data_IF_109601646473
#
_entry.id   IF_109601646473
#
_cell.length_a   1.000
_cell.length_b   1.000
_cell.length_c   1.000
_cell.angle_alpha   90.00
_cell.angle_beta   90.00
_cell.angle_gamma   90.00
#
_symmetry.space_group_name_H-M   'P 1'
#
loop_
_entity.id
_entity.type
_entity.pdbx_description
1 polymer ?
#
# COMPACT_ATOMS: atom_id res chain seq x y z
N UNK A 1 -31.40 -76.59 -34.63
CA UNK A 1 -32.59 -76.40 -33.78
C UNK A 1 -32.26 -75.11 -34.01
N UNK A 2 -32.55 -74.88 -34.98
CA UNK A 2 -32.06 -72.99 -35.08
C UNK A 2 -32.97 -71.89 -34.26
N UNK A 3 -32.37 -71.34 -33.30
CA UNK A 3 -32.63 -70.27 -32.43
C UNK A 3 -33.36 -68.51 -33.38
N UNK A 4 -34.73 -68.79 -33.50
CA UNK A 4 -35.12 -67.58 -34.23
C UNK A 4 -35.48 -66.17 -33.41
N UNK A 5 -34.86 -65.35 -33.83
CA UNK A 5 -34.90 -63.89 -33.62
C UNK A 5 -36.85 -63.58 -32.89
N UNK A 6 -36.65 -62.88 -31.85
CA UNK A 6 -37.67 -61.72 -31.77
C UNK A 6 -37.83 -60.91 -32.25
N UNK A 7 -39.37 -60.68 -32.56
CA UNK A 7 -39.72 -59.31 -33.49
C UNK A 7 -40.28 -58.29 -32.62
N UNK A 8 -39.62 -56.97 -33.33
CA UNK A 8 -40.21 -55.39 -32.54
C UNK A 8 -41.53 -54.99 -32.85
N UNK A 9 -42.33 -54.78 -31.92
CA UNK A 9 -43.91 -53.96 -32.12
C UNK A 9 -43.98 -52.50 -32.62
N UNK A 10 -44.49 -52.32 -33.64
CA UNK A 10 -44.39 -51.28 -34.12
C UNK A 10 -45.24 -49.71 -33.20
N UNK A 11 -44.64 -48.67 -33.86
CA UNK A 11 -44.39 -46.79 -32.88
C UNK A 11 -46.13 -46.49 -33.18
N UNK A 12 -45.91 -46.24 -32.11
CA UNK A 12 -47.25 -44.90 -31.86
C UNK A 12 -46.55 -43.80 -31.73
N UNK A 13 -47.40 -42.61 -32.52
CA UNK A 13 -46.70 -41.43 -32.51
C UNK A 13 -47.21 -40.74 -31.67
N UNK A 14 -46.08 -40.13 -30.18
CA UNK A 14 -46.36 -39.05 -29.46
C UNK A 14 -46.35 -37.61 -29.80
N UNK A 15 -47.36 -37.17 -29.79
CA UNK A 15 -47.87 -35.88 -29.80
C UNK A 15 -46.24 -34.77 -29.13
N UNK A 16 -45.93 -33.51 -29.50
CA UNK A 16 -45.39 -32.34 -29.41
C UNK A 16 -45.19 -32.11 -27.57
N UNK A 17 -44.68 -32.30 -26.29
CA UNK A 17 -44.95 -31.56 -25.19
C UNK A 17 -44.91 -30.29 -25.79
N UNK A 18 -45.97 -29.71 -24.64
CA UNK A 18 -46.51 -28.08 -24.66
C UNK A 18 -45.69 -26.99 -24.63
N UNK A 19 -45.06 -26.46 -25.23
CA UNK A 19 -43.83 -25.24 -24.72
C UNK A 19 -43.78 -24.98 -23.25
N UNK A 20 -42.47 -25.19 -22.78
CA UNK A 20 -41.78 -24.56 -21.25
C UNK A 20 -42.66 -23.57 -20.77
N UNK A 21 -43.09 -23.25 -19.73
CA UNK A 21 -43.42 -21.95 -19.17
C UNK A 21 -41.64 -21.35 -19.05
N UNK A 22 -42.17 -19.90 -19.78
CA UNK A 22 -40.78 -19.35 -19.70
C UNK A 22 -40.09 -18.86 -18.52
N UNK A 23 -38.97 -19.42 -18.18
CA UNK A 23 -38.38 -19.22 -17.08
C UNK A 23 -38.20 -17.88 -16.44
N UNK A 24 -38.63 -17.61 -15.13
CA UNK A 24 -38.30 -16.07 -14.32
C UNK A 24 -36.99 -16.09 -14.59
N UNK A 25 -36.31 -14.77 -15.56
CA UNK A 25 -34.99 -14.80 -14.91
C UNK A 25 -34.32 -14.34 -14.08
N UNK A 26 -33.17 -14.94 -13.97
CA UNK A 26 -32.42 -14.64 -12.76
C UNK A 26 -32.50 -13.60 -11.52
N UNK A 27 -33.32 -13.66 -10.81
CA UNK A 27 -33.37 -12.31 -9.69
C UNK A 27 -32.09 -11.68 -9.62
N UNK A 28 -31.66 -10.44 -10.56
CA UNK A 28 -30.86 -9.59 -10.16
C UNK A 28 -30.84 -9.50 -8.75
N UNK A 29 -29.07 -9.57 -8.11
CA UNK A 29 -29.14 -9.82 -6.66
C UNK A 29 -29.17 -8.16 -6.92
N UNK A 30 -29.83 -7.45 -5.11
CA UNK A 30 -29.97 -6.27 -4.91
C UNK A 30 -28.97 -5.36 -5.55
N UNK A 31 -29.11 -4.32 -6.39
CA UNK A 31 -28.06 -3.70 -6.11
C UNK A 31 -27.43 -2.91 -5.08
N UNK A 32 -26.57 -2.41 -4.91
CA UNK A 32 -25.84 -1.99 -3.90
C UNK A 32 -26.67 -0.63 -3.78
N UNK A 33 -26.93 -0.41 -2.36
CA UNK A 33 -27.77 1.13 -2.17
C UNK A 33 -26.61 1.80 -2.64
N UNK A 34 -27.01 3.38 -3.40
CA UNK A 34 -26.45 4.34 -3.94
C UNK A 34 -25.62 5.14 -2.55
N UNK A 35 -24.38 4.75 -3.28
CA UNK A 35 -23.13 5.72 -2.04
C UNK A 35 -23.96 7.43 -1.77
N UNK A 36 -24.07 7.34 -0.46
CA UNK A 36 -24.75 9.03 0.12
C UNK A 36 -23.17 9.91 -0.71
N UNK A 37 -24.21 10.90 -1.61
CA UNK A 37 -23.70 12.12 -1.79
C UNK A 37 -22.84 12.68 -0.74
N UNK A 38 -21.93 12.24 0.27
CA UNK A 38 -21.71 13.03 0.59
C UNK A 38 -19.80 13.92 0.09
N UNK A 39 -20.38 14.77 -1.13
CA UNK A 39 -19.31 15.75 -2.05
C UNK A 39 -19.12 16.64 -1.24
N UNK A 40 -17.53 16.52 -0.29
CA UNK A 40 -16.52 17.76 -0.11
C UNK A 40 -16.16 18.09 -1.29
N UNK A 41 -17.25 18.83 -1.91
CA UNK A 41 -17.20 19.84 -2.94
C UNK A 41 -16.38 21.39 -2.36
N UNK A 42 -15.27 21.13 -2.65
CA UNK A 42 -14.21 22.09 -2.46
C UNK A 42 -14.08 22.93 -3.80
N UNK A 43 -15.17 23.99 -4.02
CA UNK A 43 -14.99 24.54 -5.41
C UNK A 43 -14.32 26.00 -4.97
N UNK A 44 -12.88 25.75 -5.75
CA UNK A 44 -12.03 26.93 -5.92
C UNK A 44 -11.88 27.45 -7.10
N UNK A 45 -11.64 28.86 -7.70
CA UNK A 45 -12.19 29.17 -9.00
C UNK A 45 -11.80 28.71 -10.03
N UNK A 46 -12.31 28.85 -11.24
CA UNK A 46 -11.67 28.53 -12.74
C UNK A 46 -11.18 28.88 -12.96
N UNK A 47 -9.80 28.40 -13.22
CA UNK A 47 -8.74 28.81 -13.89
C UNK A 47 -8.66 27.53 -14.86
N UNK A 48 -8.59 28.48 -16.09
CA UNK A 48 -8.64 27.79 -17.34
C UNK A 48 -7.19 27.22 -17.68
N UNK A 49 -6.39 27.92 -17.13
CA UNK A 49 -4.82 27.52 -17.15
C UNK A 49 -4.64 26.11 -16.36
N UNK A 50 -5.55 25.68 -15.54
CA UNK A 50 -5.07 24.21 -14.97
C UNK A 50 -5.48 23.01 -15.58
N UNK A 51 -6.11 23.55 -16.72
CA UNK A 51 -6.44 22.17 -18.25
C UNK A 51 -5.49 21.78 -18.78
N UNK A 52 -4.88 22.75 -19.14
CA UNK A 52 -3.66 22.56 -19.82
C UNK A 52 -2.58 21.84 -18.98
N UNK A 53 -2.37 22.05 -18.06
CA UNK A 53 -1.03 21.67 -17.45
C UNK A 53 -1.68 20.44 -16.81
N UNK A 54 -2.90 19.79 -16.43
CA UNK A 54 -3.14 18.81 -16.10
C UNK A 54 -3.31 17.60 -17.17
N UNK A 55 -3.44 18.17 -18.29
CA UNK A 55 -3.41 17.41 -19.70
C UNK A 55 -2.18 17.25 -20.09
N UNK A 56 -0.82 18.04 -19.84
CA UNK A 56 0.31 17.75 -20.39
C UNK A 56 1.27 16.89 -19.23
N UNK A 57 0.52 17.49 -18.34
CA UNK A 57 0.93 16.13 -17.53
C UNK A 57 0.64 14.70 -17.23
N UNK A 58 -1.10 14.35 -17.82
CA UNK A 58 -1.45 13.63 -18.09
C UNK A 58 -0.45 12.54 -19.62
N UNK A 59 -0.01 13.30 -20.36
CA UNK A 59 0.42 12.83 -21.57
C UNK A 59 1.68 12.38 -21.42
N UNK A 60 2.38 13.34 -20.20
CA UNK A 60 3.81 12.83 -19.61
C UNK A 60 3.60 11.58 -19.09
N UNK A 61 2.46 11.26 -18.26
CA UNK A 61 2.34 9.96 -17.44
C UNK A 61 2.40 8.86 -18.89
N UNK A 62 0.97 9.09 -19.31
CA UNK A 62 0.75 7.94 -20.42
C UNK A 62 2.18 7.92 -21.42
N UNK A 63 3.12 8.99 -21.76
CA UNK A 63 4.57 8.99 -21.90
C UNK A 63 5.28 8.08 -21.57
N UNK A 64 5.58 8.29 -19.96
CA UNK A 64 6.62 7.77 -19.00
C UNK A 64 5.86 6.45 -19.00
N UNK A 65 4.32 5.92 -19.31
CA UNK A 65 4.14 4.34 -18.58
C UNK A 65 4.08 3.84 -20.07
N UNK A 66 4.00 4.44 -21.34
CA UNK A 66 3.89 3.86 -22.61
C UNK A 66 5.03 3.81 -23.60
N UNK A 67 5.81 4.52 -23.26
CA UNK A 67 7.09 4.57 -24.14
C UNK A 67 8.55 3.88 -23.39
N UNK A 68 8.12 2.31 -23.79
CA UNK A 68 9.11 1.27 -23.37
C UNK A 68 9.57 1.40 -21.88
N UNK A 69 9.06 0.12 -21.21
CA UNK A 69 9.50 -0.37 -19.76
C UNK A 69 8.65 0.65 -18.48
N UNK A 70 7.58 0.00 -18.86
CA UNK A 70 6.63 -0.18 -17.25
C UNK A 70 5.58 -1.62 -16.96
N UNK A 71 5.55 -1.79 -15.37
CA UNK A 71 4.85 -2.82 -14.96
C UNK A 71 3.99 -3.04 -15.71
N UNK A 72 3.74 -4.31 -16.39
CA UNK A 72 2.44 -5.28 -16.83
C UNK A 72 2.08 -5.13 -18.17
N UNK A 73 2.63 -5.71 -19.03
CA UNK A 73 1.47 -6.24 -20.53
C UNK A 73 0.34 -6.36 -20.03
N UNK A 74 -0.89 -5.56 -20.46
CA UNK A 74 -1.84 -6.40 -20.78
C UNK A 74 -1.99 -7.96 -21.18
N UNK A 75 -3.04 -8.68 -20.86
CA UNK A 75 -3.07 -9.96 -21.19
C UNK A 75 -3.40 -9.90 -22.87
N UNK A 76 -2.90 -11.15 -23.96
CA UNK A 76 -2.76 -11.07 -25.04
C UNK A 76 -4.13 -10.82 -25.65
N UNK A 77 -4.88 -10.29 -26.68
CA UNK A 77 -6.28 -10.04 -26.53
C UNK A 77 -7.00 -8.69 -25.95
N UNK A 78 -6.23 -8.45 -24.95
CA UNK A 78 -7.50 -7.00 -24.26
C UNK A 78 -6.71 -5.89 -24.94
N UNK A 79 -7.07 -5.41 -25.31
CA UNK A 79 -6.91 -3.73 -25.60
C UNK A 79 -7.13 -3.53 -24.08
N UNK A 80 -6.09 -2.85 -23.91
CA UNK A 80 -5.92 -1.86 -22.19
C UNK A 80 -6.69 -1.56 -21.92
N UNK A 81 -7.24 -2.46 -20.51
CA UNK A 81 -8.33 -2.14 -19.81
C UNK A 81 -8.14 -0.67 -19.11
N UNK A 82 -9.03 0.55 -19.62
CA UNK A 82 -8.78 1.40 -19.06
C UNK A 82 -9.05 1.78 -17.67
N UNK A 83 -9.32 0.58 -16.75
CA UNK A 83 -9.36 0.61 -15.51
C UNK A 83 -8.04 -0.39 -14.72
N UNK A 84 -7.06 -0.47 -15.06
CA UNK A 84 -5.97 -1.30 -14.50
C UNK A 84 -4.70 -0.43 -14.00
N UNK A 85 -5.02 0.86 -14.52
CA UNK A 85 -4.14 2.11 -13.93
C UNK A 85 -4.87 3.30 -14.55
N UNK A 86 -5.84 3.92 -12.95
CA UNK A 86 -6.58 4.82 -12.99
C UNK A 86 -5.59 5.80 -12.40
N UNK A 87 -5.53 6.74 -13.65
CA UNK A 87 -4.73 7.87 -13.28
C UNK A 87 -5.13 8.61 -11.75
N UNK A 88 -4.28 8.95 -10.54
CA UNK A 88 -5.08 9.51 -10.04
C UNK A 88 -5.67 10.82 -9.87
N UNK A 89 -6.94 10.62 -9.29
CA UNK A 89 -7.73 11.76 -9.61
C UNK A 89 -6.89 13.36 -9.50
N UNK A 90 -6.65 14.59 -10.43
CA UNK A 90 -5.98 15.72 -10.73
C UNK A 90 -6.54 16.74 -9.33
N UNK A 91 -5.30 16.99 -9.03
CA UNK A 91 -5.61 18.54 -8.08
C UNK A 91 -5.31 18.21 -6.21
N UNK A 92 -4.93 17.37 -5.57
CA UNK A 92 -3.86 17.42 -4.75
C UNK A 92 -2.46 17.45 -4.53
N UNK A 93 -1.42 17.94 -4.32
CA UNK A 93 -0.17 17.71 -3.51
C UNK A 93 -0.15 16.30 -3.06
N UNK A 94 1.13 15.65 -3.67
CA UNK A 94 0.87 14.20 -2.90
C UNK A 94 1.34 14.00 -1.22
N UNK A 95 1.91 15.31 -1.05
CA UNK A 95 2.65 15.53 0.36
C UNK A 95 1.82 17.08 0.68
N UNK A 96 1.44 16.73 1.92
CA UNK A 96 0.83 18.05 2.73
C UNK A 96 1.87 18.66 3.31
N UNK A 97 1.91 20.04 4.13
CA UNK A 97 2.51 20.33 4.82
C UNK A 97 2.38 20.05 6.34
N UNK A 98 3.77 19.75 7.30
CA UNK A 98 3.44 19.56 8.63
C UNK A 98 2.58 20.26 9.73
N UNK A 99 1.56 19.72 10.09
CA UNK A 99 0.14 20.69 10.76
C UNK A 99 0.05 19.43 12.36
N UNK A 100 -0.16 20.80 13.19
CA UNK A 100 -0.38 19.93 14.50
C UNK A 100 -1.65 19.01 14.67
N UNK A 101 -1.51 17.98 15.21
CA UNK A 101 -2.37 16.84 15.30
C UNK A 101 -3.78 17.11 15.40
N UNK A 102 -3.83 18.07 16.59
CA UNK A 102 -5.14 18.27 16.86
C UNK A 102 -6.26 18.80 15.49
N UNK A 103 -5.32 19.05 14.82
CA UNK A 103 -6.26 19.78 13.51
C UNK A 103 -6.77 18.52 12.89
N UNK A 104 -6.27 17.68 12.90
CA UNK A 104 -7.25 16.35 12.09
C UNK A 104 -8.71 16.53 12.53
N UNK A 105 -8.52 16.92 13.52
CA UNK A 105 -10.45 17.02 14.32
C UNK A 105 -11.32 17.86 14.14
N UNK A 106 -11.00 19.05 13.41
CA UNK A 106 -11.66 20.17 13.56
C UNK A 106 -12.55 20.01 12.43
N UNK A 107 -12.54 19.15 11.38
CA UNK A 107 -13.90 18.86 10.63
C UNK A 107 -14.79 17.49 10.69
N UNK A 108 -13.94 17.02 11.48
CA UNK A 108 -14.93 15.40 11.98
C UNK A 108 -16.28 15.79 13.30
N UNK A 109 -17.34 14.84 12.27
CA UNK A 109 -18.89 14.67 13.38
C UNK A 109 -18.43 14.09 14.39
N UNK A 110 -17.90 12.95 14.13
CA UNK A 110 -17.97 11.35 15.03
C UNK A 110 -16.98 11.92 16.45
N UNK A 111 -17.80 11.87 17.48
CA UNK A 111 -16.80 11.88 18.69
C UNK A 111 -16.01 11.06 18.74
N UNK A 112 -16.24 9.21 18.23
CA UNK A 112 -15.49 8.70 19.24
C UNK A 112 -14.10 9.27 18.06
N UNK A 113 -14.04 9.25 17.07
CA UNK A 113 -12.66 9.82 16.20
C UNK A 113 -11.88 10.76 17.50
N UNK A 114 -12.66 12.00 17.58
CA UNK A 114 -12.27 12.92 18.41
C UNK A 114 -11.28 12.46 19.71
N UNK A 115 -12.02 11.62 20.40
CA UNK A 115 -11.40 11.10 21.66
C UNK A 115 -10.20 10.13 21.19
N UNK A 116 -10.27 9.38 19.89
CA UNK A 116 -9.19 8.62 19.33
C UNK A 116 -7.92 9.90 19.26
N UNK A 117 -8.04 10.58 18.76
CA UNK A 117 -6.70 11.69 18.32
C UNK A 117 -6.63 12.50 19.68
N UNK A 118 -7.50 12.70 20.21
CA UNK A 118 -6.84 13.48 21.91
C UNK A 118 -6.18 12.62 22.68
N UNK A 119 -6.04 11.21 22.47
CA UNK A 119 -5.43 9.97 22.72
C UNK A 119 -3.75 10.30 22.71
N UNK A 120 -4.19 10.12 20.90
CA UNK A 120 -3.03 10.05 19.76
C UNK A 120 -1.89 11.87 20.39
N UNK A 121 -3.07 12.84 20.86
CA UNK A 121 -2.12 13.79 21.19
C UNK A 121 -1.08 14.13 22.15
N UNK A 122 -2.01 13.43 23.01
CA UNK A 122 -0.98 12.73 24.40
C UNK A 122 0.68 12.24 23.86
N UNK A 123 0.95 11.44 22.34
CA UNK A 123 2.42 10.85 22.54
C UNK A 123 2.75 11.75 20.86
N UNK A 124 1.94 12.22 20.37
CA UNK A 124 2.11 13.18 18.80
C UNK A 124 1.60 14.52 18.79
N UNK A 125 2.69 15.21 18.72
CA UNK A 125 2.58 16.39 18.18
C UNK A 125 2.08 17.24 17.26
N UNK A 126 2.36 16.62 15.69
CA UNK A 126 2.18 16.75 14.24
C UNK A 126 1.84 15.70 13.60
N UNK A 127 1.37 15.84 11.97
CA UNK A 127 0.79 15.03 11.22
C UNK A 127 1.15 15.69 9.42
N UNK A 128 1.54 14.78 8.96
CA UNK A 128 1.60 15.27 7.48
C UNK A 128 0.92 14.60 6.80
N UNK A 129 -0.15 14.82 5.79
CA UNK A 129 -1.15 14.17 5.28
C UNK A 129 -0.53 13.86 3.79
N UNK A 130 -0.70 12.96 3.51
CA UNK A 130 -0.39 12.34 2.36
C UNK A 130 -1.88 12.21 1.20
N UNK A 131 -1.61 11.95 -0.20
CA UNK A 131 -2.64 12.05 -1.13
C UNK A 131 -3.42 10.59 -0.90
N UNK A 132 -4.49 10.90 -0.94
CA UNK A 132 -5.22 9.24 -0.50
C UNK A 132 -5.66 8.34 -1.80
N UNK A 133 -4.90 7.94 -2.76
CA UNK A 133 -4.78 7.17 -4.11
C UNK A 133 -4.72 6.13 -4.23
N UNK A 134 -4.36 5.66 -3.36
CA UNK A 134 -4.01 3.84 -3.19
C UNK A 134 -2.34 4.17 -2.86
N UNK A 135 -1.50 4.55 -2.76
CA UNK A 135 -0.18 4.84 -2.99
C UNK A 135 0.18 5.41 -1.75
N UNK A 136 -0.96 5.85 -0.93
CA UNK A 136 -0.45 7.02 0.47
C UNK A 136 0.85 6.07 1.60
N UNK A 137 0.44 5.02 1.54
CA UNK A 137 1.50 4.05 2.66
C UNK A 137 2.47 4.43 2.11
N UNK A 138 3.00 3.79 0.95
CA UNK A 138 4.40 3.95 0.17
C UNK A 138 4.80 5.28 0.21
N UNK A 139 3.91 6.01 -0.20
CA UNK A 139 4.89 7.58 0.27
C UNK A 139 4.99 8.23 1.34
N UNK A 140 3.65 7.63 2.29
CA UNK A 140 4.48 8.06 3.95
C UNK A 140 5.52 7.27 4.33
N UNK A 141 5.53 6.08 4.06
CA UNK A 141 7.10 5.18 4.48
C UNK A 141 8.24 6.13 3.71
N UNK A 142 8.28 6.14 2.75
CA UNK A 142 9.73 6.91 1.84
C UNK A 142 9.41 7.99 2.22
N UNK A 143 9.02 9.00 2.51
CA UNK A 143 8.88 10.29 3.26
C UNK A 143 9.37 10.35 4.67
N UNK A 144 8.82 9.41 5.21
CA UNK A 144 9.28 9.70 6.75
C UNK A 144 10.44 9.17 7.02
N UNK A 145 10.96 7.86 6.60
CA UNK A 145 12.11 7.11 6.04
C UNK A 145 13.45 8.09 5.70
N UNK A 146 13.36 8.86 4.33
CA UNK A 146 14.23 9.82 3.86
C UNK A 146 14.57 11.14 5.09
N UNK A 147 13.48 11.69 5.90
CA UNK A 147 13.44 12.83 6.49
C UNK A 147 14.06 12.49 7.51
N UNK A 148 14.03 11.00 8.34
CA UNK A 148 14.80 10.58 9.16
C UNK A 148 16.11 10.43 8.89
N UNK A 149 16.70 9.87 7.76
CA UNK A 149 17.84 9.89 7.02
C UNK A 149 18.59 10.79 7.34
N UNK A 150 17.87 11.85 6.67
CA UNK A 150 18.50 13.41 6.68
C UNK A 150 18.71 13.84 7.99
N UNK A 151 18.56 13.24 9.42
CA UNK A 151 18.81 13.74 10.48
C UNK A 151 19.99 12.97 10.74
N UNK A 152 20.39 11.60 10.99
CA UNK A 152 20.72 10.71 11.30
C UNK A 152 22.30 11.12 11.40
N UNK A 153 23.00 11.28 12.44
CA UNK A 153 24.60 11.33 12.14
C UNK A 153 25.46 10.72 11.12
N UNK A 154 25.06 8.88 11.21
CA UNK A 154 25.55 7.90 10.59
C UNK A 154 24.59 7.37 9.06
N UNK A 155 23.94 8.69 8.52
CA UNK A 155 23.21 8.43 7.47
C UNK A 155 23.92 7.32 6.52
N UNK A 156 25.30 8.01 5.94
CA UNK A 156 25.82 6.70 4.79
C UNK A 156 25.69 5.20 5.39
N UNK A 157 26.27 5.03 6.77
CA UNK A 157 25.96 3.76 7.31
C UNK A 157 24.86 2.97 7.16
N UNK A 158 23.62 3.81 7.18
CA UNK A 158 22.53 3.59 7.07
C UNK A 158 21.76 2.94 5.74
N UNK A 159 22.47 4.43 4.65
CA UNK A 159 22.19 4.21 3.10
C UNK A 159 22.81 2.78 2.45
N UNK A 160 24.04 2.02 3.14
CA UNK A 160 24.91 0.89 3.28
C UNK A 160 23.96 -0.09 3.25
N UNK A 161 23.86 -0.35 4.46
CA UNK A 161 22.36 -0.96 5.20
C UNK A 161 21.47 -1.41 4.46
N UNK A 162 20.80 -0.08 4.05
CA UNK A 162 19.46 -0.41 3.02
C UNK A 162 20.03 -0.43 1.76
N UNK A 163 21.17 -0.38 1.30
CA UNK A 163 21.49 -0.77 -0.23
C UNK A 163 21.47 -2.33 -0.05
N UNK A 164 21.98 -2.72 0.55
CA UNK A 164 22.63 -4.18 0.62
C UNK A 164 21.21 -5.25 1.07
N UNK A 165 20.27 -4.87 1.38
CA UNK A 165 18.76 -5.37 1.56
C UNK A 165 18.03 -5.39 0.38
N UNK A 166 18.58 -3.93 -0.03
CA UNK A 166 17.96 -3.72 -1.44
C UNK A 166 18.51 -4.75 -2.65
N UNK A 167 19.75 -5.20 -2.49
CA UNK A 167 20.61 -6.02 -2.97
C UNK A 167 20.27 -7.43 -3.02
N UNK A 168 19.79 -8.01 -1.82
CA UNK A 168 19.07 -9.27 -1.23
C UNK A 168 17.78 -9.44 -2.05
N UNK A 169 17.14 -8.74 -1.97
CA UNK A 169 15.79 -8.41 -2.39
C UNK A 169 15.91 -8.63 -4.17
N UNK A 170 17.02 -7.76 -4.64
CA UNK A 170 17.33 -8.42 -5.94
C UNK A 170 17.75 -9.78 -6.50
N UNK A 171 18.31 -10.48 -5.75
CA UNK A 171 18.76 -11.90 -5.76
C UNK A 171 17.45 -12.65 -6.23
N UNK A 172 16.52 -12.12 -5.23
CA UNK A 172 15.33 -12.96 -4.43
C UNK A 172 14.10 -12.76 -5.99
N UNK A 173 14.34 -11.61 -6.23
CA UNK A 173 13.81 -10.96 -7.46
C UNK A 173 13.91 -12.02 -8.96
N UNK A 174 15.58 -11.74 -9.10
CA UNK A 174 15.91 -12.44 -10.27
C UNK A 174 15.06 -13.86 -10.18
N UNK A 175 15.09 -14.63 -9.30
CA UNK A 175 14.63 -15.77 -8.74
C UNK A 175 13.02 -16.19 -9.17
N UNK A 176 12.50 -15.22 -8.93
CA UNK A 176 10.95 -15.79 -9.35
C UNK A 176 10.91 -15.51 -10.57
N UNK A 177 9.37 -16.43 -11.06
CA UNK A 177 9.09 -16.09 -12.72
C UNK A 177 8.10 -15.05 -12.91
N UNK A 178 8.36 -14.59 -13.76
CA UNK A 178 7.90 -13.26 -14.19
C UNK A 178 7.24 -13.39 -15.37
N UNK A 179 7.12 -14.77 -16.02
CA UNK A 179 6.27 -14.92 -17.41
C UNK A 179 4.93 -15.01 -17.11
N UNK A 180 4.28 -15.39 -15.87
CA UNK A 180 2.83 -15.62 -15.53
C UNK A 180 2.69 -14.24 -14.93
N UNK A 181 3.61 -13.30 -14.64
CA UNK A 181 3.10 -11.96 -14.11
C UNK A 181 3.12 -10.53 -14.87
N UNK A 182 3.35 -11.26 -16.07
CA UNK A 182 3.08 -10.07 -17.52
C UNK A 182 4.00 -8.84 -17.27
N UNK A 183 5.06 -8.71 -16.61
CA UNK A 183 6.43 -8.08 -16.41
C UNK A 183 7.34 -8.35 -17.99
N UNK A 184 7.40 -7.05 -18.42
CA UNK A 184 8.69 -6.88 -19.58
C UNK A 184 9.58 -6.81 -18.90
N UNK A 185 10.71 -7.20 -19.17
CA UNK A 185 12.21 -7.19 -19.13
C UNK A 185 12.11 -6.82 -17.22
N UNK A 186 11.58 -7.21 -16.10
CA UNK A 186 11.28 -7.03 -14.80
C UNK A 186 12.72 -6.44 -14.37
N UNK A 187 14.31 -7.41 -14.80
CA UNK A 187 15.56 -7.00 -14.28
C UNK A 187 16.15 -5.84 -14.85
N UNK A 188 15.64 -5.42 -15.62
CA UNK A 188 16.09 -4.29 -16.71
C UNK A 188 15.38 -2.66 -15.07
N UNK A 189 14.12 -2.95 -15.45
CA UNK A 189 13.35 -2.06 -14.73
C UNK A 189 13.52 -2.25 -13.28
N UNK A 190 13.78 -2.97 -12.41
CA UNK A 190 14.21 -3.33 -11.16
C UNK A 190 15.23 -2.53 -11.13
N UNK A 191 16.89 -2.73 -12.14
CA UNK A 191 18.09 -2.30 -11.84
C UNK A 191 17.59 -0.58 -12.02
N UNK A 192 16.98 -0.20 -12.95
CA UNK A 192 16.65 1.24 -13.48
C UNK A 192 16.60 2.10 -12.54
N UNK A 193 14.98 1.31 -11.66
CA UNK A 193 14.51 1.84 -10.35
C UNK A 193 15.48 1.85 -9.09
N UNK A 194 16.33 1.00 -9.03
CA UNK A 194 17.56 0.98 -7.60
C UNK A 194 18.18 1.96 -8.35
N UNK A 195 18.57 1.85 -9.13
CA UNK A 195 19.84 3.52 -9.44
C UNK A 195 18.31 4.78 -9.11
N UNK A 196 17.48 5.26 -9.13
CA UNK A 196 16.92 6.18 -9.03
C UNK A 196 17.07 6.40 -7.56
N UNK A 197 16.81 5.17 -7.00
CA UNK A 197 16.28 4.96 -5.40
C UNK A 197 17.71 5.25 -5.11
N UNK A 198 18.98 4.83 -5.12
CA UNK A 198 19.87 5.03 -4.51
C UNK A 198 20.51 6.16 -4.66
N UNK A 199 20.17 6.70 -5.68
CA UNK A 199 20.65 8.44 -6.29
C UNK A 199 19.94 9.26 -4.93
N UNK A 200 18.39 9.24 -4.68
CA UNK A 200 17.49 9.90 -3.76
C UNK A 200 18.11 9.55 -2.39
N UNK A 201 18.69 8.22 -2.03
CA UNK A 201 18.88 8.21 -0.41
C UNK A 201 20.34 8.66 -0.29
N UNK A 202 21.20 8.76 -1.62
CA UNK A 202 22.26 8.73 -1.23
C UNK A 202 22.20 10.73 -1.35
N UNK A 203 21.58 11.14 -1.89
CA UNK A 203 21.17 12.81 -1.88
C UNK A 203 21.05 13.08 -0.72
N UNK A 204 20.36 12.14 0.07
CA UNK A 204 19.51 12.98 1.06
C UNK A 204 21.21 12.73 2.39
N UNK A 205 21.33 11.58 2.54
CA UNK A 205 22.40 11.54 3.28
C UNK A 205 23.86 12.36 2.80
N UNK A 206 23.90 13.01 1.80
CA UNK A 206 25.01 14.06 1.47
C UNK A 206 24.55 15.39 1.73
N UNK A 207 22.98 15.69 2.91
CA UNK A 207 22.92 17.03 3.45
C UNK A 207 21.42 17.54 1.97
N UNK A 208 20.90 17.26 1.73
CA UNK A 208 19.88 17.58 0.62
C UNK A 208 18.84 18.15 1.91
N UNK A 209 18.51 19.46 1.87
CA UNK A 209 17.72 20.19 2.28
C UNK A 209 16.41 19.44 2.53
N UNK A 210 16.15 19.55 3.88
CA UNK A 210 14.53 19.10 4.43
C UNK A 210 13.55 20.19 3.45
N UNK A 211 13.53 21.24 2.49
CA UNK A 211 12.88 21.97 2.36
C UNK A 211 12.81 21.27 0.71
N UNK A 212 13.98 21.03 0.43
CA UNK A 212 14.25 20.42 -0.90
C UNK A 212 13.70 19.08 -1.40
N UNK A 213 14.02 18.47 -0.15
CA UNK A 213 13.43 16.74 0.02
C UNK A 213 12.21 17.08 0.09
N UNK A 214 10.91 18.06 0.17
CA UNK A 214 9.76 18.25 0.41
C UNK A 214 9.03 18.86 -0.90
N UNK A 215 9.94 19.37 -1.22
CA UNK A 215 9.67 20.34 -2.96
C UNK A 215 9.58 19.19 -4.23
N UNK A 216 10.64 18.01 -3.70
CA UNK A 216 10.85 17.06 -5.08
C UNK A 216 9.43 16.10 -4.47
N UNK A 217 9.16 15.75 -3.24
CA UNK A 217 8.06 15.06 -2.85
C UNK A 217 6.91 15.03 -3.23
N UNK A 218 6.61 16.64 -3.16
CA UNK A 218 5.12 17.09 -3.56
C UNK A 218 4.51 17.00 -5.36
N UNK A 219 5.87 16.63 -5.85
CA UNK A 219 6.08 16.46 -7.43
C UNK A 219 5.82 15.14 -7.72
N UNK A 220 5.31 14.42 -7.46
CA UNK A 220 4.56 13.23 -7.71
C UNK A 220 5.47 12.61 -8.80
N UNK A 221 5.60 13.00 -9.97
CA UNK A 221 6.25 12.52 -11.26
C UNK A 221 7.59 11.87 -10.65
N UNK A 222 8.49 11.91 -10.02
CA UNK A 222 9.67 11.59 -9.49
C UNK A 222 9.53 10.71 -8.32
N UNK A 223 8.57 10.26 -7.26
CA UNK A 223 8.84 9.15 -6.16
C UNK A 223 7.31 8.19 -7.00
N UNK A 224 6.91 8.32 -8.37
CA UNK A 224 6.22 7.42 -8.34
C UNK A 224 6.93 5.94 -8.90
N UNK A 225 8.15 5.85 -9.75
CA UNK A 225 9.03 4.87 -10.42
C UNK A 225 9.18 4.22 -8.80
N UNK A 226 9.83 4.98 -7.72
CA UNK A 226 10.48 4.40 -6.92
C UNK A 226 9.26 4.02 -5.76
N UNK A 227 8.15 4.47 -6.00
CA UNK A 227 6.58 3.65 -5.17
C UNK A 227 6.30 2.00 -5.65
N UNK A 228 6.28 2.60 -7.27
CA UNK A 228 6.39 1.02 -7.90
C UNK A 228 7.73 0.03 -7.42
N UNK A 229 9.00 0.37 -7.03
CA UNK A 229 9.65 -0.25 -5.91
C UNK A 229 9.47 -1.09 -5.49
N UNK A 230 9.14 0.17 -4.55
CA UNK A 230 8.89 -0.31 -2.76
C UNK A 230 7.58 -1.23 -2.94
N UNK A 231 6.52 -1.35 -3.93
CA UNK A 231 5.65 -2.55 -4.14
C UNK A 231 6.10 -3.46 -5.07
N UNK A 232 7.20 -3.40 -5.76
CA UNK A 232 8.19 -4.46 -6.13
C UNK A 232 8.77 -5.84 -4.54
N UNK A 233 9.65 -4.98 -3.98
CA UNK A 233 10.28 -5.16 -2.97
C UNK A 233 9.22 -6.33 -1.91
N UNK A 234 8.10 -5.09 -1.49
CA UNK A 234 7.35 -6.05 -0.60
C UNK A 234 6.59 -7.36 -1.24
N UNK A 235 6.10 -7.68 -3.01
CA UNK A 235 5.78 -8.48 -3.86
C UNK A 235 7.33 -9.63 -4.14
N UNK A 236 8.28 -9.29 -4.02
CA UNK A 236 8.99 -10.14 -3.76
C UNK A 236 9.50 -10.98 -2.27
N UNK A 237 9.13 -10.13 -1.38
CA UNK A 237 9.40 -10.85 -0.33
C UNK A 237 8.00 -11.99 0.25
N UNK A 238 7.23 -11.43 -0.23
CA UNK A 238 6.00 -12.72 -0.03
C UNK A 238 5.95 -13.61 -0.53
N UNK A 239 6.34 -13.28 -2.36
CA UNK A 239 6.82 -14.65 -3.70
C UNK A 239 7.67 -15.37 -3.18
N UNK A 240 9.14 -14.71 -2.25
CA UNK A 240 10.57 -15.68 -2.57
C UNK A 240 10.00 -16.51 -1.20
N UNK A 241 8.99 -15.86 -0.04
CA UNK A 241 8.72 -16.59 1.32
C UNK A 241 7.30 -17.08 1.53
N UNK A 242 6.56 -17.44 0.35
CA UNK A 242 5.26 -18.22 0.23
C UNK A 242 4.83 -18.71 1.62
N UNK A 243 5.49 -19.92 2.20
CA UNK A 243 5.18 -20.50 2.83
C UNK A 243 4.98 -19.71 4.60
N UNK A 244 5.68 -18.76 4.67
CA UNK A 244 6.09 -17.77 5.84
C UNK A 244 4.31 -17.10 5.77
N UNK A 245 3.94 -16.52 4.61
CA UNK A 245 2.85 -15.78 4.68
C UNK A 245 1.53 -16.55 4.21
N UNK A 246 1.36 -17.88 4.12
CA UNK A 246 0.51 -19.01 3.60
C UNK A 246 -0.56 -18.40 4.67
N UNK A 247 -0.40 -18.52 5.71
CA UNK A 247 -1.32 -18.44 6.74
C UNK A 247 -1.84 -16.98 6.83
N UNK A 248 -1.78 -16.23 6.06
CA UNK A 248 -1.78 -14.78 6.33
C UNK A 248 -2.68 -13.92 4.77
N UNK A 249 -2.94 -15.22 3.91
CA UNK A 249 -3.09 -14.71 2.56
C UNK A 249 -4.47 -15.42 2.45
N UNK A 250 -5.56 -14.57 2.10
CA UNK A 250 -6.78 -14.94 1.40
C UNK A 250 -7.29 -16.66 1.61
N UNK A 251 -7.74 -16.87 1.86
CA UNK A 251 -8.46 -18.30 1.56
C UNK A 251 -8.41 -18.53 -0.26
N UNK A 252 -8.21 -19.60 -0.05
CA UNK A 252 -7.95 -19.98 -1.68
C UNK A 252 -7.50 -19.09 -2.86
N UNK A 253 -6.04 -18.09 -2.04
CA UNK A 253 -5.32 -17.36 -2.86
C UNK A 253 -3.86 -17.36 -2.78
N UNK A 254 -3.58 -17.98 -4.17
CA UNK A 254 -1.77 -17.83 -3.75
C UNK A 254 -1.02 -16.97 -3.59
N UNK A 255 0.10 -16.93 -3.39
CA UNK A 255 1.20 -15.45 -3.24
C UNK A 255 0.84 -14.49 -4.70
N UNK A 256 1.11 -15.19 -5.51
CA UNK A 256 1.27 -14.50 -7.17
C UNK A 256 -0.37 -13.71 -7.21
N UNK A 257 -1.39 -14.38 -6.95
CA UNK A 257 -2.54 -14.18 -7.18
C UNK A 257 -3.18 -12.66 -6.13
N UNK A 258 -2.74 -13.00 -5.10
CA UNK A 258 -2.22 -11.64 -4.10
C UNK A 258 -1.58 -10.45 -4.33
N UNK A 259 -0.58 -10.70 -4.66
CA UNK A 259 0.31 -9.70 -5.46
C UNK A 259 0.47 -9.04 -6.24
N UNK A 260 -0.82 -9.52 -7.14
CA UNK A 260 -1.13 -8.93 -8.87
C UNK A 260 -2.35 -8.05 -8.34
N UNK A 261 -3.27 -8.71 -6.85
CA UNK A 261 -4.32 -8.05 -7.05
C UNK A 261 -4.30 -6.52 -5.90
N UNK A 262 -3.26 -7.16 -5.07
CA UNK A 262 -3.11 -6.14 -3.65
C UNK A 262 -1.78 -5.15 -3.54
N UNK A 263 -0.43 -5.61 -4.37
CA UNK A 263 0.60 -4.75 -4.26
C UNK A 263 0.92 -4.16 -5.78
N UNK A 264 0.70 -4.79 -7.14
CA UNK A 264 1.32 -4.09 -7.81
C UNK A 264 0.29 -2.86 -8.39
N UNK A 265 -1.18 -2.63 -8.65
CA UNK A 265 -2.01 -1.33 -8.63
C UNK A 265 -1.44 -0.09 -7.97
N UNK A 266 -1.06 0.62 -8.62
CA UNK A 266 -0.83 1.99 -7.76
C UNK A 266 -2.15 2.36 -6.45
N UNK A 267 -3.52 2.19 -7.64
CA UNK A 267 -4.34 2.40 -6.51
C UNK A 267 -5.10 1.18 -5.87
N UNK A 268 -4.34 0.86 -5.14
CA UNK A 268 -4.65 0.03 -3.99
C UNK A 268 -3.99 0.09 -3.02
N UNK A 269 -4.35 0.40 -1.93
CA UNK A 269 -4.35 0.53 -0.16
C UNK A 269 -3.21 -0.68 0.30
N UNK A 270 -2.25 -0.02 0.93
CA UNK A 270 -1.33 -1.37 1.43
C UNK A 270 -2.54 -1.24 2.83
N UNK A 271 -2.51 -2.92 2.93
CA UNK A 271 -2.79 -3.27 4.19
C UNK A 271 -2.01 -3.70 5.07
N UNK A 272 -2.00 -4.64 6.36
CA UNK A 272 -1.06 -5.09 7.25
C UNK A 272 0.16 -5.96 6.45
N UNK A 273 -0.39 -6.67 5.84
CA UNK A 273 0.56 -7.50 4.92
C UNK A 273 1.67 -7.05 3.95
N UNK A 274 1.69 -5.84 2.88
CA UNK A 274 2.29 -5.28 2.43
C UNK A 274 2.98 -4.47 3.20
N UNK A 275 2.57 -3.75 4.27
CA UNK A 275 3.17 -3.35 4.74
C UNK A 275 4.79 -3.77 5.81
N UNK A 276 4.33 -5.07 5.90
CA UNK A 276 4.86 -6.06 7.36
C UNK A 276 6.02 -6.93 5.79
N UNK A 277 5.82 -6.80 4.88
CA UNK A 277 6.46 -7.44 3.77
C UNK A 277 7.45 -6.29 3.44
N UNK A 278 7.30 -4.92 3.29
CA UNK A 278 8.49 -4.00 2.80
C UNK A 278 9.02 -3.63 4.13
N UNK A 279 8.52 -3.51 5.27
CA UNK A 279 9.72 -3.90 6.79
C UNK A 279 10.57 -4.82 6.67
N UNK A 280 10.36 -6.40 5.75
CA UNK A 280 11.23 -7.05 6.27
C UNK A 280 12.16 -6.90 4.93
N UNK A 281 11.56 -6.67 4.08
CA UNK A 281 12.74 -6.26 2.52
C UNK A 281 13.22 -5.12 2.66
N UNK A 282 13.40 -4.30 3.39
CA UNK A 282 13.99 -3.13 3.70
C UNK A 282 15.00 -3.31 5.01
N UNK A 283 14.36 -3.91 5.93
CA UNK A 283 14.87 -3.96 7.46
C UNK A 283 14.49 -2.62 7.99
N UNK A 284 13.27 -1.95 7.60
CA UNK A 284 13.39 -0.56 8.50
C UNK A 284 11.91 -0.88 9.45
N UNK A 285 11.97 -0.79 10.65
CA UNK A 285 10.95 -1.18 11.61
C UNK A 285 9.82 0.05 11.39
N UNK A 286 8.46 -0.65 11.85
CA UNK A 286 7.61 1.23 11.34
C UNK A 286 6.30 0.73 12.44
N UNK A 287 6.23 1.75 13.23
CA UNK A 287 4.61 1.49 13.73
C UNK A 287 3.47 2.49 13.42
N UNK A 288 2.51 1.82 13.39
CA UNK A 288 0.80 1.81 12.78
C UNK A 288 0.27 2.32 14.00
N UNK A 289 -0.24 3.21 13.54
CA UNK A 289 -1.59 4.13 14.74
C UNK A 289 -2.52 4.15 13.86
N UNK A 290 -3.08 3.19 14.19
CA UNK A 290 -4.85 3.31 13.42
C UNK A 290 -6.22 3.58 14.07
N UNK A 291 -7.18 4.28 13.75
CA UNK A 291 -7.97 5.16 13.82
C UNK A 291 -9.00 4.71 13.09
N UNK A 292 -9.80 3.83 13.44
CA UNK A 292 -10.84 3.17 13.15
C UNK A 292 -12.27 3.03 13.32
N UNK A 293 -13.65 2.48 13.20
CA UNK A 293 -14.61 2.15 13.56
C UNK A 293 -14.36 0.68 14.27
N UNK A 294 -13.36 0.56 15.03
CA UNK A 294 -13.00 -1.08 15.81
C UNK A 294 -14.08 -1.18 16.89
N UNK A 295 -14.24 -2.28 17.03
CA UNK A 295 -14.98 -3.25 17.32
C UNK A 295 -15.61 -3.04 18.76
N UNK A 296 -16.76 -2.33 19.07
CA UNK A 296 -17.62 -2.75 20.51
C UNK A 296 -16.99 -2.50 21.68
N UNK A 297 -15.75 -2.29 21.68
CA UNK A 297 -15.12 -2.29 23.37
C UNK A 297 -14.04 -0.14 23.53
N UNK A 298 -14.83 0.12 23.59
CA UNK A 298 -14.61 1.46 24.49
C UNK A 298 -13.73 2.08 22.82
N UNK A 299 -13.35 3.37 23.55
CA UNK A 299 -12.20 4.14 22.93
C UNK A 299 -11.10 4.01 22.81
N UNK A 300 -10.17 3.31 22.22
CA UNK A 300 -9.12 2.61 22.24
C UNK A 300 -8.36 3.23 20.44
N UNK A 301 -6.82 3.34 20.73
CA UNK A 301 -6.21 3.50 19.32
C UNK A 301 -5.46 2.39 19.54
N UNK A 302 -5.66 1.66 18.12
CA UNK A 302 -4.33 0.33 17.67
C UNK A 302 -3.30 0.50 17.57
N UNK A 303 -2.21 0.10 18.46
CA UNK A 303 -1.27 0.48 17.66
C UNK A 303 -0.43 -1.23 17.19
N UNK A 304 0.26 -1.57 16.13
CA UNK A 304 1.03 -2.23 15.80
C UNK A 304 2.76 -1.85 15.23
N UNK A 305 3.32 -2.69 16.15
CA UNK A 305 4.73 -2.15 15.89
C UNK A 305 5.07 -3.69 15.06
N UNK A 306 5.71 -3.11 13.69
CA UNK A 306 6.76 -4.28 12.41
C UNK A 306 8.04 -3.97 12.86
N UNK A 307 8.67 -4.68 12.91
CA UNK A 307 9.91 -4.77 13.03
C UNK A 307 10.52 -5.94 12.12
N UNK A 308 12.04 -5.55 11.66
CA UNK A 308 12.77 -6.60 10.49
C UNK A 308 12.46 -7.72 11.13
N UNK A 309 12.94 -9.11 10.03
CA UNK A 309 12.97 -9.99 11.05
C UNK A 309 14.26 -10.31 11.25
N UNK A 310 14.44 -11.12 12.48
CA UNK A 310 15.34 -11.72 12.96
C UNK A 310 16.36 -12.61 12.46
N UNK A 311 17.59 -13.10 12.48
CA UNK A 311 18.14 -13.74 11.96
C UNK A 311 17.68 -15.51 12.12
N UNK A 312 16.91 -15.68 13.41
CA UNK A 312 16.26 -17.10 12.92
C UNK A 312 14.88 -16.81 11.99
N UNK A 313 14.84 -16.14 11.64
CA UNK A 313 13.80 -16.10 10.33
C UNK A 313 12.08 -15.80 11.08
N UNK A 314 12.28 -15.83 12.34
CA UNK A 314 10.97 -15.41 13.04
C UNK A 314 11.25 -14.28 13.63
N UNK A 315 10.89 -13.19 12.98
CA UNK A 315 10.78 -11.57 13.42
C UNK A 315 9.68 -11.64 14.32
N UNK A 316 9.68 -10.75 15.59
CA UNK A 316 8.52 -10.87 16.89
C UNK A 316 7.39 -9.90 15.72
N UNK A 317 6.55 -10.12 15.19
CA UNK A 317 5.04 -9.62 15.21
C UNK A 317 4.67 -9.29 16.66
N UNK A 318 4.65 -8.15 17.13
CA UNK A 318 4.35 -7.45 18.27
C UNK A 318 2.71 -6.80 17.33
N UNK A 319 1.89 -7.76 17.67
CA UNK A 319 0.42 -7.17 17.49
C UNK A 319 -0.37 -6.46 18.65
N UNK A 320 -0.09 -5.40 18.98
CA UNK A 320 -0.56 -5.04 20.14
C UNK A 320 -0.17 -4.89 21.70
N UNK A 321 0.10 -3.84 22.08
CA UNK A 321 -0.36 -3.01 23.12
C UNK A 321 -1.39 -1.89 22.65
N UNK A 322 -2.97 -2.40 23.32
CA UNK A 322 -3.90 -1.24 22.87
C UNK A 322 -3.83 -0.51 24.31
N UNK A 323 -2.93 0.88 24.10
CA UNK A 323 -3.20 2.17 25.00
C UNK A 323 -4.73 2.62 24.99
N UNK A 324 -4.90 3.21 26.48
CA UNK A 324 -6.08 3.62 27.07
C UNK A 324 -5.74 5.41 27.46
N UNK A 325 -6.31 6.23 27.83
CA UNK A 325 -5.94 7.88 28.23
C UNK A 325 -4.86 7.34 29.24
N UNK A 326 -4.86 6.38 30.12
CA UNK A 326 -4.05 6.52 31.26
C UNK A 326 -3.10 5.52 31.50
N UNK A 327 -2.51 4.34 29.65
CA UNK A 327 -1.58 3.69 30.19
C UNK A 327 -0.23 4.00 29.97
N UNK A 328 1.01 4.09 31.14
CA UNK A 328 2.14 4.55 30.59
C UNK A 328 3.07 3.20 29.59
N UNK A 329 4.05 4.20 28.83
CA UNK A 329 4.34 2.70 27.50
C UNK A 329 4.77 1.69 28.27
N UNK A 330 4.85 0.24 27.61
CA UNK A 330 5.67 -0.70 28.46
C UNK A 330 6.97 -0.54 28.14
N UNK A 331 7.71 -0.73 29.22
CA UNK A 331 9.08 -0.38 29.55
C UNK A 331 9.89 -0.77 28.29
N UNK A 332 10.91 -0.49 27.59
CA UNK A 332 11.74 -0.93 26.63
C UNK A 332 12.51 -2.45 27.06
N UNK A 333 11.63 -3.00 25.71
CA UNK A 333 12.50 -4.08 25.95
C UNK A 333 13.74 -4.31 24.80
N UNK A 334 14.50 -4.95 25.33
CA UNK A 334 16.07 -5.06 24.73
C UNK A 334 15.97 -5.66 23.16
N UNK A 335 15.14 -4.73 22.14
CA UNK A 335 15.49 -4.60 20.82
C UNK A 335 16.71 -4.32 20.41
N UNK A 336 17.84 -4.23 20.23
CA UNK A 336 18.76 -4.25 19.85
C UNK A 336 18.99 -2.71 19.18
N UNK A 337 20.15 -1.86 19.84
CA UNK A 337 20.65 -0.53 19.03
C UNK A 337 20.66 -0.39 17.72
N UNK A 338 19.55 -0.35 16.88
CA UNK A 338 19.30 0.37 15.89
C UNK A 338 19.57 1.94 15.46
N UNK A 339 20.12 2.95 14.33
CA UNK A 339 19.79 3.59 14.50
C UNK A 339 18.50 4.44 13.99
N UNK A 340 17.48 2.69 13.56
CA UNK A 340 15.91 3.43 12.89
C UNK A 340 15.17 3.39 14.16
N UNK A 341 15.12 3.12 15.61
CA UNK A 341 14.95 2.64 16.75
C UNK A 341 15.19 4.16 17.57
N UNK A 342 14.18 4.72 18.56
CA UNK A 342 13.98 5.65 19.65
C UNK A 342 14.61 5.34 20.69
N UNK A 343 15.53 6.09 21.59
CA UNK A 343 15.98 4.97 22.80
C UNK A 343 14.79 4.42 23.71
N UNK A 344 13.54 4.18 23.71
CA UNK A 344 12.37 3.18 24.49
C UNK A 344 12.62 2.10 22.89
N UNK A 345 13.29 1.81 22.65
CA UNK A 345 13.22 0.41 21.07
C UNK A 345 12.06 1.08 20.78
N UNK A 346 11.16 2.06 20.37
CA UNK A 346 10.25 2.63 19.47
C UNK A 346 10.87 2.33 18.07
N UNK A 347 10.06 2.42 17.17
CA UNK A 347 10.46 2.79 15.68
C UNK A 347 10.37 3.97 15.44
N UNK A 348 11.57 4.88 14.67
CA UNK A 348 11.59 6.41 14.54
C UNK A 348 10.47 6.48 13.19
N UNK A 349 9.78 5.71 12.15
CA UNK A 349 8.94 6.09 11.52
C UNK A 349 7.71 5.50 12.43
N UNK A 350 6.99 6.53 12.22
CA UNK A 350 5.36 5.99 12.76
C UNK A 350 4.27 6.76 11.32
N UNK A 351 3.52 6.05 11.31
CA UNK A 351 2.20 6.40 10.63
C UNK A 351 1.21 6.25 11.14
N UNK A 352 -0.02 7.01 10.82
CA UNK A 352 -0.98 7.18 11.09
C UNK A 352 -2.28 6.32 9.73
N UNK A 353 -3.07 5.19 9.90
CA UNK A 353 -3.75 4.57 9.20
C UNK A 353 -5.14 5.35 9.75
N UNK A 354 -6.37 5.43 9.06
CA UNK A 354 -7.04 5.94 9.00
C UNK A 354 -8.22 4.86 7.66
N UNK A 355 -9.53 4.61 8.04
CA UNK A 355 -10.15 3.63 6.69
C UNK A 355 -9.54 4.70 4.89
N UNK A 356 -9.05 2.82 4.39
CA UNK A 356 -8.66 3.81 3.35
C UNK A 356 -7.41 5.28 3.41
N UNK A 357 -6.43 5.87 4.20
CA UNK A 357 -5.73 6.57 4.02
C UNK A 357 -4.67 6.29 5.15
N UNK A 358 -3.43 6.75 4.94
CA UNK A 358 -2.10 6.89 5.45
C UNK A 358 -1.49 8.38 5.70
N UNK A 359 -0.91 8.86 6.60
CA UNK A 359 -0.39 9.91 6.99
C UNK A 359 0.77 9.43 8.10
N UNK A 360 1.44 10.59 8.35
CA UNK A 360 2.93 10.43 8.83
C UNK A 360 2.57 11.14 10.13
N UNK A 361 2.91 10.67 11.56
CA UNK A 361 2.79 10.74 12.59
C UNK A 361 4.53 11.21 13.57
N UNK A 362 4.27 12.85 14.10
CA UNK A 362 5.60 13.09 14.35
C UNK A 362 5.52 12.63 15.80
N UNK A 363 6.26 12.13 16.27
CA UNK A 363 6.45 12.21 18.32
C UNK A 363 6.23 13.96 19.12
N UNK A 364 5.83 13.99 20.31
CA UNK A 364 6.20 14.90 20.89
C UNK A 364 7.62 15.11 21.22
N UNK A 365 8.33 15.88 20.85
CA UNK A 365 9.36 15.79 21.73
C UNK A 365 9.05 16.09 23.58
N UNK A 366 9.36 14.91 24.02
CA UNK A 366 9.60 14.83 25.85
C UNK A 366 10.68 15.89 25.72
N UNK A 367 10.10 17.06 26.45
CA UNK A 367 11.43 17.98 27.19
C UNK A 367 12.01 17.33 28.36
#
# INVERSE_FOLDING_TARGET
TAEAAPTTPPRVPLAPPPASPTSPSPLQAPRPPPRPAGKDTDEGPDDENSQEVADDERKNWKQLLDGKRTYLRPPRGHHVLSDVFKCPDTRKAALGRQKRLSRLVEKHSKNFFKEKIKILCQHYAHFRRTRGDGSCFYRAFLFSYLENLGLMQDSQAEVTRLMEHVAMSRENFCRLKWDKAYFLNPEEYFSSVVSEFSHLVNSVANGLSSSELYNRSIQEIVPLRIISLLRLLAETEIRSREDDYKSLLPKEMDALTYCCKELRPLDVEAEVLPMRALTYALGIPLRVETVGEGSNCGIQVERLDLFPRSESGKGPLHLVQSYWSSITTPGPQDIGRGNLLSSDGTPLLTLLCRPRHCDILYRSEQN
#
